data_IF_208134570955
#
_entry.id   IF_208134570955
#
_cell.length_a   1.000
_cell.length_b   1.000
_cell.length_c   1.000
_cell.angle_alpha   90.00
_cell.angle_beta   90.00
_cell.angle_gamma   90.00
#
_symmetry.space_group_name_H-M   'P 1'
#
loop_
_entity.id
_entity.type
_entity.pdbx_description
1 polymer ?
#
# COMPACT_ATOMS: atom_id res chain seq x y z
N UNK A 1 -2.53 33.10 6.07
CA UNK A 1 -3.04 33.22 7.52
C UNK A 1 -2.81 34.81 7.90
N UNK A 2 -2.53 35.41 7.11
CA UNK A 2 -2.31 37.06 7.68
C UNK A 2 -3.84 37.99 7.22
N UNK A 3 -4.63 37.16 6.65
CA UNK A 3 -5.84 37.04 6.21
C UNK A 3 -6.76 37.54 7.18
N UNK A 4 -7.77 38.52 7.31
CA UNK A 4 -8.37 39.15 8.88
C UNK A 4 -10.26 37.82 9.20
N UNK A 5 -10.32 37.13 7.83
CA UNK A 5 -11.38 36.00 8.30
C UNK A 5 -10.77 34.61 7.79
N UNK A 6 -8.82 34.25 7.88
CA UNK A 6 -8.56 33.22 7.54
C UNK A 6 -9.05 32.18 8.57
N UNK A 7 -9.32 32.56 9.84
CA UNK A 7 -9.98 32.29 11.16
C UNK A 7 -11.82 31.86 11.40
N UNK A 8 -12.20 32.34 10.29
CA UNK A 8 -13.54 31.76 10.21
C UNK A 8 -14.32 30.63 9.98
N UNK A 9 -13.16 30.22 9.19
CA UNK A 9 -13.68 28.59 8.55
C UNK A 9 -12.79 28.13 9.21
N UNK A 10 -12.71 27.09 10.34
CA UNK A 10 -11.79 26.40 10.88
C UNK A 10 -11.12 25.24 10.01
N UNK A 11 -12.06 24.50 9.54
CA UNK A 11 -12.16 23.34 8.84
C UNK A 11 -11.29 23.64 7.64
N UNK A 12 -11.07 25.13 6.87
CA UNK A 12 -10.61 25.64 5.42
C UNK A 12 -8.87 26.04 6.37
N UNK A 13 -9.48 26.84 7.06
CA UNK A 13 -8.39 27.37 8.18
C UNK A 13 -6.79 26.04 8.67
N UNK A 14 -7.79 24.79 8.91
CA UNK A 14 -6.65 23.62 8.79
C UNK A 14 -6.23 23.15 7.61
N UNK A 15 -6.85 22.95 6.95
CA UNK A 15 -6.60 22.34 5.29
C UNK A 15 -5.54 23.22 4.96
N UNK A 16 -5.39 24.34 4.95
CA UNK A 16 -4.17 25.07 4.13
C UNK A 16 -3.10 24.97 5.43
N UNK A 17 -3.51 25.05 6.80
CA UNK A 17 -2.26 24.90 7.34
C UNK A 17 -1.17 23.58 7.34
N UNK A 18 -2.68 22.58 7.40
CA UNK A 18 -1.85 21.06 6.74
C UNK A 18 -1.34 21.35 5.40
N UNK A 19 -1.59 21.84 4.09
CA UNK A 19 -0.78 21.80 3.27
C UNK A 19 0.69 22.74 3.62
N UNK A 20 0.11 23.38 4.24
CA UNK A 20 1.60 24.41 4.41
C UNK A 20 2.42 23.69 5.18
N UNK A 21 2.05 22.95 6.32
CA UNK A 21 3.34 21.98 6.90
C UNK A 21 3.89 21.27 5.79
N UNK A 22 2.69 20.35 5.31
CA UNK A 22 3.70 19.71 4.25
C UNK A 22 5.13 19.74 3.15
N UNK A 23 4.08 21.49 2.71
CA UNK A 23 5.63 22.19 1.66
C UNK A 23 6.55 22.72 2.67
N UNK A 24 6.38 22.93 3.48
CA UNK A 24 7.44 23.07 4.68
C UNK A 24 8.46 22.35 5.05
N UNK A 25 7.34 21.02 5.27
CA UNK A 25 8.54 19.83 5.46
C UNK A 25 9.43 19.15 4.65
N UNK A 26 8.99 19.23 3.24
CA UNK A 26 9.38 19.10 1.92
C UNK A 26 11.11 20.22 2.17
N UNK A 27 10.60 21.21 2.25
CA UNK A 27 11.56 22.78 2.17
C UNK A 27 12.90 22.23 3.29
N UNK A 28 12.30 22.19 4.67
CA UNK A 28 13.06 21.85 5.55
C UNK A 28 13.91 20.52 5.24
N UNK A 29 13.51 19.52 4.83
CA UNK A 29 14.32 18.43 4.47
C UNK A 29 15.22 18.30 3.54
N UNK A 30 14.69 19.56 2.22
CA UNK A 30 15.71 19.59 1.62
C UNK A 30 16.96 20.82 1.98
N UNK A 31 16.84 21.52 2.86
CA UNK A 31 17.69 22.50 2.95
C UNK A 31 18.65 21.85 4.12
N UNK A 32 17.94 20.82 4.93
CA UNK A 32 18.64 19.74 5.43
C UNK A 32 19.78 18.94 5.15
N UNK A 33 19.56 18.42 4.20
CA UNK A 33 20.28 17.66 3.35
C UNK A 33 21.05 18.49 2.42
N UNK A 34 21.20 19.87 2.15
CA UNK A 34 22.21 20.69 1.31
C UNK A 34 22.58 21.29 2.16
N UNK A 35 22.56 21.28 3.41
CA UNK A 35 23.16 21.76 4.38
C UNK A 35 24.44 20.64 4.66
N UNK A 36 24.31 19.13 4.83
CA UNK A 36 24.94 18.15 5.51
C UNK A 36 25.57 18.15 4.34
N UNK A 37 25.39 18.62 2.51
CA UNK A 37 26.33 17.81 1.72
C UNK A 37 27.11 19.56 1.65
N UNK A 38 27.09 20.70 2.13
CA UNK A 38 28.25 21.38 1.99
C UNK A 38 29.14 21.20 3.26
N UNK A 39 28.70 20.77 4.23
CA UNK A 39 29.43 20.20 5.60
C UNK A 39 30.10 19.26 5.00
N UNK A 40 30.32 18.31 4.17
CA UNK A 40 30.74 17.49 3.82
C UNK A 40 31.66 17.79 3.03
N UNK A 41 31.48 18.67 1.78
CA UNK A 41 32.14 19.20 0.77
C UNK A 41 33.35 20.11 1.83
N UNK A 42 33.16 20.39 3.01
CA UNK A 42 34.18 21.29 3.65
C UNK A 42 35.08 20.56 4.51
N UNK A 43 34.40 19.26 5.05
CA UNK A 43 35.49 18.00 5.07
C UNK A 43 36.03 17.84 3.90
N UNK A 44 35.58 17.19 2.63
CA UNK A 44 36.56 16.90 1.85
C UNK A 44 37.71 17.94 1.19
N UNK A 45 37.25 18.86 1.53
CA UNK A 45 38.74 20.08 1.79
C UNK A 45 39.80 19.82 2.38
N UNK A 46 39.59 20.03 3.63
CA UNK A 46 40.12 19.82 4.75
C UNK A 46 40.76 18.28 5.23
N UNK A 47 40.10 17.27 4.48
CA UNK A 47 41.00 16.00 5.05
C UNK A 47 42.11 15.66 3.57
N UNK A 48 41.91 16.72 2.48
CA UNK A 48 42.87 16.47 1.34
C UNK A 48 43.98 17.48 1.63
N UNK A 49 44.02 18.20 2.37
CA UNK A 49 44.77 19.49 2.84
C UNK A 49 45.73 18.81 3.16
N UNK A 50 45.21 18.15 5.02
CA UNK A 50 46.08 17.45 5.93
C UNK A 50 46.26 16.03 5.35
N UNK A 51 45.99 15.24 3.94
CA UNK A 51 46.33 14.32 3.92
C UNK A 51 45.60 12.72 5.14
N UNK A 52 44.18 13.25 5.90
CA UNK A 52 43.69 12.57 6.62
C UNK A 52 42.80 11.38 6.47
N UNK A 53 43.23 10.37 6.63
CA UNK A 53 43.16 9.02 5.94
C UNK A 53 41.71 9.06 7.03
N UNK A 54 41.58 9.10 8.29
CA UNK A 54 40.51 8.76 9.22
C UNK A 54 39.28 9.59 8.58
N UNK A 55 39.57 10.83 8.27
CA UNK A 55 38.55 11.80 8.12
C UNK A 55 37.90 11.44 6.72
N UNK A 56 38.78 10.91 5.61
CA UNK A 56 38.19 10.44 4.16
C UNK A 56 37.61 9.54 4.64
N UNK A 57 37.63 8.17 5.62
CA UNK A 57 36.82 7.34 6.02
C UNK A 57 36.14 7.96 6.70
N UNK A 58 35.20 8.67 7.66
CA UNK A 58 34.47 9.09 7.99
C UNK A 58 33.50 10.07 7.16
N UNK A 59 33.90 10.70 5.96
CA UNK A 59 33.61 11.48 4.60
C UNK A 59 33.05 10.23 3.97
N UNK A 60 33.21 9.27 3.86
CA UNK A 60 33.24 8.26 2.62
C UNK A 60 31.95 7.78 3.39
N UNK A 61 31.27 7.36 4.85
CA UNK A 61 30.47 6.87 5.75
C UNK A 61 29.33 7.61 5.36
N UNK A 62 29.51 9.02 5.89
CA UNK A 62 28.62 9.99 5.63
C UNK A 62 28.30 10.28 4.43
N UNK A 63 28.55 10.22 3.19
CA UNK A 63 28.79 9.99 2.05
C UNK A 63 27.24 9.00 1.31
N UNK A 64 27.84 7.95 1.91
CA UNK A 64 26.57 6.53 1.87
C UNK A 64 25.32 7.39 3.16
N UNK A 65 25.28 8.22 4.36
CA UNK A 65 24.07 8.24 4.62
C UNK A 65 23.51 9.89 3.92
N UNK A 66 24.05 10.37 3.16
CA UNK A 66 23.55 11.41 2.27
C UNK A 66 22.88 10.81 0.65
N UNK A 67 23.37 10.03 0.70
CA UNK A 67 22.85 9.45 -0.45
C UNK A 67 22.05 8.24 -0.22
N UNK A 68 21.65 7.77 0.94
CA UNK A 68 20.20 7.35 1.00
C UNK A 68 18.96 8.10 1.47
N UNK A 69 19.89 9.03 2.39
CA UNK A 69 18.47 10.30 2.65
C UNK A 69 18.15 10.97 0.98
N UNK A 70 18.87 11.26 0.07
CA UNK A 70 18.51 11.81 -1.39
C UNK A 70 17.62 10.86 -1.86
N UNK A 71 17.82 9.82 -2.17
CA UNK A 71 17.17 9.14 -2.15
C UNK A 71 15.86 8.35 -1.31
N UNK A 72 15.72 8.47 -0.31
CA UNK A 72 14.54 8.71 -0.26
C UNK A 72 13.61 9.90 -0.09
N UNK A 73 14.52 10.89 -0.34
CA UNK A 73 13.87 12.31 -0.66
C UNK A 73 12.83 12.35 -1.89
N UNK A 74 14.08 11.93 -2.76
CA UNK A 74 13.67 11.76 -4.31
C UNK A 74 12.37 10.78 -4.68
N UNK A 75 12.32 9.89 -3.50
CA UNK A 75 10.84 9.24 -3.56
C UNK A 75 9.64 9.84 -3.33
N UNK A 76 9.77 10.78 -1.82
CA UNK A 76 8.66 11.44 -1.94
C UNK A 76 8.65 12.83 -2.37
N UNK A 77 9.25 12.95 -3.23
CA UNK A 77 8.54 14.15 -4.83
C UNK A 77 8.57 13.39 -5.77
N UNK A 78 8.59 12.26 -5.78
CA UNK A 78 7.83 11.32 -6.75
C UNK A 78 6.18 10.55 -6.45
N UNK A 79 5.70 10.90 -5.16
CA UNK A 79 4.71 10.49 -4.33
C UNK A 79 4.35 11.90 -4.70
N UNK A 80 3.90 12.46 -5.85
CA UNK A 80 3.39 13.81 -6.29
C UNK A 80 1.72 13.69 -6.47
N UNK A 81 1.54 12.65 -6.81
CA UNK A 81 -0.15 12.37 -7.53
C UNK A 81 -1.05 12.38 -6.31
N UNK A 82 -2.16 13.68 -6.29
CA UNK A 82 -3.43 13.87 -5.55
C UNK A 82 -4.08 12.85 -4.33
N UNK A 83 -3.76 11.23 -4.70
CA UNK A 83 -4.08 10.28 -4.16
C UNK A 83 -2.95 10.08 -3.17
N UNK A 84 -1.74 10.11 -3.69
CA UNK A 84 -0.15 9.24 -2.80
C UNK A 84 -0.16 9.58 -1.92
N UNK A 85 -0.49 10.85 -1.43
CA UNK A 85 -0.65 11.48 0.19
C UNK A 85 -1.78 10.55 1.07
N UNK A 86 -2.86 9.91 0.45
CA UNK A 86 -3.51 9.21 1.47
C UNK A 86 -3.44 7.77 1.99
N UNK A 87 -4.21 7.75 2.80
CA UNK A 87 -4.10 6.35 3.70
C UNK A 87 -4.30 5.11 2.74
N UNK A 88 -3.90 4.12 3.05
CA UNK A 88 -4.23 3.15 1.73
C UNK A 88 -5.68 1.92 2.51
N UNK A 89 -6.37 1.38 1.82
CA UNK A 89 -7.06 0.35 1.63
C UNK A 89 -6.03 -0.94 1.08
N UNK A 90 -5.89 -2.06 1.98
CA UNK A 90 -5.26 -3.08 0.86
C UNK A 90 -6.61 -4.12 1.48
N UNK A 91 -6.90 -4.69 0.33
CA UNK A 91 -7.54 -6.34 -0.04
C UNK A 91 -6.59 -7.06 -0.09
N UNK A 92 -6.49 -8.56 0.37
CA UNK A 92 -5.99 -9.99 0.00
C UNK A 92 -6.82 -10.73 -0.44
N UNK A 93 -7.07 -11.27 -1.64
CA UNK A 93 -8.10 -12.68 -2.27
C UNK A 93 -6.90 -13.74 -2.38
N UNK A 94 -7.42 -14.47 -2.10
CA UNK A 94 -6.51 -15.88 -2.01
C UNK A 94 -7.28 -16.36 -3.56
N UNK A 95 -6.22 -16.63 -4.59
CA UNK A 95 -6.82 -17.51 -5.78
C UNK A 95 -6.81 -18.97 -6.05
N UNK A 96 -6.50 -19.76 -7.19
CA UNK A 96 -6.44 -20.93 -7.20
C UNK A 96 -5.38 -21.49 -6.40
N UNK A 97 -5.44 -22.52 -5.56
CA UNK A 97 -4.91 -23.35 -4.62
C UNK A 97 -5.36 -23.73 -3.27
N UNK A 98 -6.73 -23.37 -3.23
CA UNK A 98 -7.30 -24.21 -1.81
C UNK A 98 -6.77 -23.43 -0.58
N UNK A 99 -6.82 -24.37 0.22
CA UNK A 99 -5.93 -24.03 1.60
C UNK A 99 -4.41 -23.59 1.71
N UNK A 100 -3.77 -23.99 0.40
CA UNK A 100 -2.14 -23.55 0.20
C UNK A 100 -2.60 -22.05 -0.10
N UNK A 101 -3.35 -21.45 -0.82
CA UNK A 101 -3.45 -19.68 -1.52
C UNK A 101 -3.79 -19.37 -0.11
N UNK A 102 -5.01 -19.45 1.24
CA UNK A 102 -5.31 -19.31 2.14
C UNK A 102 -4.22 -18.77 2.99
N UNK A 103 -3.30 -19.92 2.72
CA UNK A 103 -1.92 -19.86 4.50
C UNK A 103 -1.14 -18.86 3.18
N UNK A 104 -0.90 -18.44 2.25
CA UNK A 104 -0.19 -17.84 1.36
C UNK A 104 -0.97 -15.95 1.49
N UNK A 105 -1.79 -15.78 1.20
CA UNK A 105 -2.45 -14.79 1.53
C UNK A 105 -2.61 -14.47 3.30
N UNK A 106 -2.22 -15.27 4.62
CA UNK A 106 -1.74 -14.87 5.86
C UNK A 106 -0.50 -14.32 5.62
N UNK A 107 0.23 -15.37 5.21
CA UNK A 107 2.17 -15.03 5.07
C UNK A 107 1.96 -13.75 4.25
N UNK A 108 1.20 -13.04 3.06
CA UNK A 108 1.06 -11.85 2.74
C UNK A 108 0.46 -10.59 3.96
N UNK A 109 -0.39 -11.26 4.47
CA UNK A 109 -0.98 -10.38 5.58
C UNK A 109 0.26 -10.02 6.43
N UNK A 110 0.39 -10.90 7.10
CA UNK A 110 1.84 -10.59 8.07
C UNK A 110 3.08 -9.74 7.55
N UNK A 111 3.55 -10.16 6.38
CA UNK A 111 4.80 -8.76 5.44
C UNK A 111 4.38 -7.74 5.12
N UNK A 112 2.77 -7.57 4.85
CA UNK A 112 2.31 -5.98 5.08
C UNK A 112 2.76 -5.26 5.99
N UNK A 113 1.85 -5.86 7.41
CA UNK A 113 2.11 -5.46 8.67
C UNK A 113 3.32 -5.02 8.88
N UNK A 114 3.84 -6.03 9.20
CA UNK A 114 5.27 -5.82 9.38
C UNK A 114 6.19 -4.72 8.60
N UNK A 115 6.00 -4.82 7.49
CA UNK A 115 6.17 -3.75 6.22
C UNK A 115 5.66 -2.18 7.25
N UNK A 116 4.43 -2.41 7.32
CA UNK A 116 3.87 -0.71 7.60
C UNK A 116 4.08 -0.40 9.09
N UNK A 117 4.67 -1.48 10.04
CA UNK A 117 5.38 -1.09 11.56
C UNK A 117 6.63 -0.75 11.33
N UNK A 118 7.33 -0.84 10.61
CA UNK A 118 8.77 -0.27 9.94
C UNK A 118 8.70 1.13 9.85
N UNK A 119 7.71 1.22 8.75
CA UNK A 119 7.38 2.73 8.56
C UNK A 119 6.46 3.70 9.62
N UNK A 120 6.65 3.43 11.07
CA UNK A 120 5.28 3.84 11.74
C UNK A 120 4.20 3.82 11.54
N UNK A 121 3.72 3.00 10.59
CA UNK A 121 2.38 3.26 9.65
C UNK A 121 1.51 2.72 10.49
N UNK A 122 0.10 3.35 11.12
CA UNK A 122 -0.84 2.53 11.82
C UNK A 122 -1.55 1.33 11.09
N UNK A 123 -1.70 0.49 11.65
CA UNK A 123 -2.82 -0.89 10.52
C UNK A 123 -3.71 -1.10 11.46
N UNK A 124 -5.19 -1.18 11.27
CA UNK A 124 -5.75 -1.42 11.67
C UNK A 124 -6.91 -2.65 10.60
N UNK A 125 -7.28 -3.87 11.01
CA UNK A 125 -8.19 -4.42 10.48
C UNK A 125 -9.41 -3.88 10.29
N UNK A 126 -10.02 -3.79 8.67
CA UNK A 126 -11.71 -3.60 8.78
C UNK A 126 -12.40 -4.78 8.56
N UNK A 127 -12.08 -5.71 7.51
CA UNK A 127 -12.86 -7.11 7.23
C UNK A 127 -11.29 -8.28 7.30
N UNK A 128 -11.72 -9.22 8.51
CA UNK A 128 -10.79 -10.62 8.31
C UNK A 128 -11.68 -11.90 8.23
N UNK A 129 -11.99 -12.95 7.20
CA UNK A 129 -12.91 -13.50 7.21
C UNK A 129 -11.09 -15.05 7.32
N UNK A 130 -11.43 -15.72 8.18
CA UNK A 130 -10.45 -16.88 8.33
C UNK A 130 -10.67 -18.11 7.53
N UNK A 131 -9.82 -18.63 7.30
CA UNK A 131 -9.74 -20.04 6.28
C UNK A 131 -10.64 -21.30 7.00
N UNK A 132 -11.02 -22.34 6.18
CA UNK A 132 -11.69 -23.01 6.88
C UNK A 132 -10.41 -24.52 7.98
N UNK A 133 -9.29 -24.39 7.20
CA UNK A 133 -8.34 -25.05 8.14
C UNK A 133 -7.08 -24.29 8.26
N UNK A 134 -6.39 -23.71 6.97
CA UNK A 134 -5.76 -22.60 7.78
C UNK A 134 -5.93 -21.52 6.79
N UNK A 135 -4.93 -20.03 6.99
CA UNK A 135 -5.02 -19.12 6.44
C UNK A 135 -6.06 -18.07 6.79
N UNK A 136 -6.34 -17.53 5.30
CA UNK A 136 -7.31 -16.62 5.63
C UNK A 136 -8.29 -16.10 3.84
N UNK A 137 -9.51 -16.53 4.09
CA UNK A 137 -10.30 -16.65 2.58
C UNK A 137 -10.80 -15.06 2.01
N UNK A 138 -10.22 -13.84 3.03
CA UNK A 138 -10.16 -12.44 2.55
C UNK A 138 -9.56 -11.75 3.69
N UNK A 139 -8.90 -10.81 3.78
CA UNK A 139 -8.66 -9.78 4.70
C UNK A 139 -8.56 -8.71 3.86
N UNK A 140 -9.10 -7.44 4.98
CA UNK A 140 -9.18 -5.88 4.22
C UNK A 140 -7.98 -5.09 5.28
N UNK A 141 -7.53 -4.75 5.08
CA UNK A 141 -6.51 -3.56 5.89
C UNK A 141 -6.74 -2.41 5.63
N UNK A 142 -6.43 -0.92 6.46
CA UNK A 142 -6.39 0.17 6.77
C UNK A 142 -4.83 0.82 7.22
N UNK A 143 -4.29 1.12 6.31
CA UNK A 143 -2.73 1.31 6.98
C UNK A 143 -2.81 3.17 6.67
N UNK A 144 -2.82 3.61 7.59
CA UNK A 144 -2.40 4.84 7.87
C UNK A 144 -1.14 5.64 8.10
N UNK A 145 -1.15 6.74 7.14
CA UNK A 145 0.40 7.11 6.78
C UNK A 145 0.84 7.89 6.05
N UNK A 146 1.31 8.88 6.22
CA UNK A 146 1.79 10.00 5.22
C UNK A 146 2.23 9.08 3.88
N UNK A 147 1.27 9.14 2.75
CA UNK A 147 2.02 8.97 1.28
C UNK A 147 1.71 6.69 1.68
N UNK A 148 1.10 6.46 2.25
CA UNK A 148 0.88 4.97 2.30
C UNK A 148 0.34 4.59 1.19
N UNK A 149 -0.96 4.96 0.45
CA UNK A 149 -1.33 4.44 -0.76
C UNK A 149 -0.10 4.83 -1.91
N UNK A 150 0.40 5.91 -1.81
CA UNK A 150 1.30 6.08 -2.89
C UNK A 150 3.17 5.23 -2.55
N UNK A 151 3.15 4.55 -1.96
CA UNK A 151 4.12 3.85 -1.63
C UNK A 151 2.64 1.73 -2.20
N UNK A 152 2.36 1.86 -1.36
CA UNK A 152 1.31 0.37 -1.28
C UNK A 152 0.68 0.51 -3.11
N UNK A 153 0.17 1.48 -3.70
CA UNK A 153 -0.01 1.45 -4.87
C UNK A 153 0.73 0.32 -5.96
N UNK A 154 1.80 0.00 -5.92
CA UNK A 154 2.94 -0.79 -6.13
C UNK A 154 3.00 -1.66 -5.47
N UNK A 155 2.33 -2.55 -5.10
CA UNK A 155 1.71 -4.21 -4.68
C UNK A 155 0.21 -4.07 -5.09
N UNK A 156 -0.01 -3.53 -5.85
CA UNK A 156 -1.43 -3.89 -6.61
C UNK A 156 -1.09 -4.81 -7.76
N UNK A 157 -1.60 -6.12 -7.33
CA UNK A 157 -1.70 -7.15 -8.78
C UNK A 157 -1.29 -8.60 -8.40
N UNK A 158 -1.00 -9.56 -8.61
CA UNK A 158 -1.12 -11.09 -8.09
C UNK A 158 0.40 -11.56 -7.62
N UNK A 159 0.18 -11.88 -6.58
CA UNK A 159 1.45 -12.59 -6.05
C UNK A 159 1.42 -14.08 -5.94
N UNK A 160 2.34 -14.53 -6.69
CA UNK A 160 2.64 -15.99 -7.00
C UNK A 160 4.04 -16.71 -5.75
N UNK A 161 3.33 -17.59 -5.16
CA UNK A 161 4.50 -18.58 -4.42
C UNK A 161 4.51 -19.39 -4.78
N UNK A 162 6.00 -20.04 -4.50
CA UNK A 162 6.61 -21.70 -5.00
C UNK A 162 6.92 -21.92 -3.89
N UNK A 163 6.07 -22.71 -3.55
CA UNK A 163 6.96 -23.45 -2.02
C UNK A 163 6.85 -25.28 -2.10
N UNK A 164 7.59 -26.50 -1.30
CA UNK A 164 6.76 -27.39 -0.47
C UNK A 164 5.57 -27.18 0.37
N UNK A 165 4.50 -27.57 -0.03
CA UNK A 165 3.33 -27.25 0.75
C UNK A 165 3.36 -27.95 2.01
N UNK A 166 3.09 -27.61 2.84
CA UNK A 166 2.89 -28.16 4.09
C UNK A 166 1.32 -28.87 4.77
N UNK A 167 0.79 -28.92 3.91
CA UNK A 167 -0.45 -29.55 3.53
C UNK A 167 -0.64 -30.43 2.83
N UNK A 168 0.52 -31.07 2.00
CA UNK A 168 0.62 -32.33 1.05
C UNK A 168 1.19 -33.12 1.80
N UNK A 169 0.60 -34.13 2.17
CA UNK A 169 1.57 -34.86 3.02
C UNK A 169 2.28 -35.97 2.13
N UNK A 170 2.53 -35.80 0.59
CA UNK A 170 3.35 -35.94 -0.60
C UNK A 170 4.43 -35.30 -0.88
N UNK A 171 4.50 -33.83 -0.11
CA UNK A 171 6.02 -33.25 0.17
C UNK A 171 5.77 -32.78 -1.21
N UNK A 172 5.28 -32.72 -1.95
CA UNK A 172 5.09 -32.17 -3.73
C UNK A 172 5.26 -30.59 -3.51
N UNK A 173 6.01 -29.89 -4.50
CA UNK A 173 5.77 -28.43 -4.72
C UNK A 173 4.26 -28.01 -5.41
N UNK A 174 4.32 -27.17 -4.83
CA UNK A 174 2.62 -26.38 -5.05
C UNK A 174 2.91 -24.90 -5.73
N UNK A 175 2.10 -24.76 -6.39
CA UNK A 175 2.23 -22.82 -6.66
C UNK A 175 0.97 -22.63 -6.65
N UNK A 176 0.69 -21.45 -5.77
CA UNK A 176 -0.08 -20.68 -4.96
C UNK A 176 -0.17 -18.83 -5.78
N UNK A 177 -1.49 -18.77 -6.14
CA UNK A 177 -2.04 -17.10 -5.98
C UNK A 177 -2.51 -16.59 -5.25
N UNK A 178 -2.22 -15.14 -4.65
CA UNK A 178 -3.02 -14.44 -4.00
C UNK A 178 -3.08 -13.00 -4.86
N UNK A 179 -4.58 -12.48 -4.93
CA UNK A 179 -4.35 -10.96 -5.81
C UNK A 179 -4.40 -10.23 -4.50
N UNK A 180 -3.91 -9.07 -5.27
CA UNK A 180 -3.24 -7.98 -3.94
C UNK A 180 -4.31 -6.66 -4.32
N UNK A 181 -5.16 -5.75 -4.27
CA UNK A 181 -5.85 -4.78 -4.31
C UNK A 181 -5.51 -3.80 -3.23
N UNK A 182 -5.35 -2.67 -3.95
CA UNK A 182 -4.69 -1.29 -2.98
C UNK A 182 -5.93 -0.06 -3.03
N UNK A 183 -6.58 0.22 -2.74
CA UNK A 183 -7.43 1.57 -3.04
C UNK A 183 -6.66 2.63 -1.85
N UNK A 184 -7.04 4.03 -2.43
CA UNK A 184 -6.48 5.39 -1.75
C UNK A 184 -8.33 5.30 -0.55
N UNK A 185 -7.84 5.65 0.77
CA UNK A 185 -8.97 5.55 1.49
C UNK A 185 -9.43 7.27 1.40
N UNK A 186 -10.08 7.58 0.80
CA UNK A 186 -11.35 9.18 0.37
C UNK A 186 -12.14 9.36 1.37
N UNK A 187 -11.53 10.78 1.92
CA UNK A 187 -12.43 10.94 3.66
C UNK A 187 -13.63 12.14 2.16
N UNK A 188 -14.57 12.55 2.75
CA UNK A 188 -15.97 12.82 2.35
C UNK A 188 -16.59 14.40 1.25
N UNK A 189 -15.03 14.82 1.17
CA UNK A 189 -14.75 15.57 -0.01
C UNK A 189 -15.12 15.55 -1.36
N UNK A 190 -14.89 14.24 -2.07
CA UNK A 190 -14.78 13.68 -3.53
C UNK A 190 -16.21 12.85 -3.67
N UNK A 191 -17.28 14.53 -4.56
CA UNK A 191 -18.24 14.12 -5.00
C UNK A 191 -18.65 12.42 -5.85
N UNK A 192 -18.47 11.53 -5.18
CA UNK A 192 -19.29 10.49 -5.61
C UNK A 192 -20.41 10.48 -4.82
N UNK A 193 -21.51 10.68 -5.67
CA UNK A 193 -22.95 10.64 -5.27
C UNK A 193 -23.22 9.36 -5.39
N UNK A 194 -23.22 8.86 -4.03
CA UNK A 194 -24.26 7.48 -4.00
C UNK A 194 -25.31 7.73 -3.26
N UNK A 195 -26.21 7.40 -4.15
CA UNK A 195 -27.54 7.65 -3.92
C UNK A 195 -28.30 6.37 -3.10
N UNK A 196 -29.18 6.49 -2.04
CA UNK A 196 -28.95 5.51 -1.23
C UNK A 196 -29.70 4.48 -1.61
N UNK A 197 -30.82 5.14 -3.08
CA UNK A 197 -31.51 4.06 -4.14
C UNK A 197 -30.48 2.84 -4.51
N UNK A 198 -29.69 3.70 -5.25
CA UNK A 198 -28.08 2.47 -5.57
C UNK A 198 -27.45 1.50 -4.61
N UNK A 199 -28.08 1.21 -3.46
CA UNK A 199 -27.18 0.24 -2.31
C UNK A 199 -28.33 -0.41 -2.04
N UNK A 200 -27.59 -1.73 -2.29
CA UNK A 200 -28.39 -2.82 -1.75
C UNK A 200 -27.22 -3.16 -0.54
N UNK A 201 -28.05 -3.28 0.88
CA UNK A 201 -27.70 -3.16 2.72
C UNK A 201 -27.81 -4.21 2.67
N UNK A 202 -27.40 -5.12 2.87
CA UNK A 202 -27.35 -6.76 3.59
C UNK A 202 -26.38 -6.98 5.62
N UNK A 203 -27.12 -7.07 6.19
CA UNK A 203 -26.84 -7.21 7.51
C UNK A 203 -26.56 -9.18 7.57
N UNK A 204 -25.78 -9.78 8.20
CA UNK A 204 -25.77 -10.93 8.80
C UNK A 204 -24.83 -10.88 9.81
N UNK A 205 -24.57 -12.30 10.22
CA UNK A 205 -23.77 -12.60 11.44
C UNK A 205 -22.07 -12.68 11.40
N UNK A 206 -21.44 -11.95 12.00
CA UNK A 206 -19.54 -12.00 11.95
C UNK A 206 -19.43 -13.27 12.09
N UNK A 207 -18.40 -13.68 10.99
CA UNK A 207 -18.01 -15.26 11.28
C UNK A 207 -16.57 -14.61 11.51
N UNK A 208 -16.07 -15.65 13.22
CA UNK A 208 -14.99 -15.31 13.99
C UNK A 208 -15.13 -16.13 14.94
N UNK A 209 -13.96 -16.44 15.50
CA UNK A 209 -13.43 -16.64 16.91
C UNK A 209 -13.72 -15.47 17.98
N UNK A 210 -15.22 -15.40 18.72
CA UNK A 210 -15.70 -15.28 19.14
C UNK A 210 -16.87 -15.39 20.27
N UNK A 211 -17.03 -15.02 21.73
CA UNK A 211 -18.06 -15.11 22.68
C UNK A 211 -19.76 -14.98 21.86
N UNK A 212 -20.58 -15.64 22.56
CA UNK A 212 -21.56 -15.63 22.70
C UNK A 212 -22.59 -14.20 21.86
N UNK A 213 -22.09 -13.56 21.59
CA UNK A 213 -22.05 -12.03 21.07
C UNK A 213 -22.04 -11.99 20.03
N UNK A 214 -21.06 -12.65 19.12
CA UNK A 214 -20.95 -12.58 17.67
C UNK A 214 -21.56 -13.48 16.75
N UNK A 215 -22.24 -14.31 17.95
CA UNK A 215 -22.84 -15.79 17.00
C UNK A 215 -24.50 -14.77 17.21
N UNK A 216 -24.95 -14.32 17.93
CA UNK A 216 -26.13 -13.92 18.19
C UNK A 216 -26.95 -12.40 17.41
N UNK A 217 -25.91 -12.03 17.49
CA UNK A 217 -26.11 -10.59 16.65
C UNK A 217 -25.96 -10.29 15.12
N UNK A 218 -26.16 -9.44 14.45
CA UNK A 218 -26.42 -9.37 13.06
C UNK A 218 -25.60 -7.89 12.90
N UNK A 219 -24.37 -8.05 13.05
CA UNK A 219 -23.64 -6.85 13.50
C UNK A 219 -22.41 -6.90 12.19
N UNK A 220 -22.82 -7.35 11.42
CA UNK A 220 -21.64 -7.58 10.01
C UNK A 220 -22.89 -6.84 8.70
N UNK A 221 -22.13 -6.06 8.05
CA UNK A 221 -22.25 -5.06 7.19
C UNK A 221 -21.97 -5.77 5.60
N UNK A 222 -22.87 -6.03 4.49
CA UNK A 222 -22.27 -5.82 3.05
C UNK A 222 -23.02 -5.20 2.69
N UNK A 223 -22.47 -3.96 1.80
CA UNK A 223 -22.87 -2.93 0.75
C UNK A 223 -22.82 -3.45 -0.54
N UNK A 224 -23.51 -3.79 -1.25
CA UNK A 224 -23.45 -3.63 -2.71
C UNK A 224 -23.69 -2.41 -3.48
N UNK A 225 -22.92 -2.01 -4.19
CA UNK A 225 -23.25 -0.85 -5.04
C UNK A 225 -24.05 -1.61 -6.51
N UNK A 226 -25.52 -1.31 -6.32
CA UNK A 226 -26.04 -2.38 -8.00
C UNK A 226 -25.61 -1.20 -9.36
N UNK A 227 -25.69 -0.14 -9.63
CA UNK A 227 -25.07 -0.08 -10.74
C UNK A 227 -23.51 -0.90 -11.07
N UNK A 228 -23.01 -0.63 -10.28
CA UNK A 228 -21.40 -1.09 -10.71
C UNK A 228 -21.67 -2.32 -10.23
N UNK A 229 -21.78 -3.19 -9.61
CA UNK A 229 -21.86 -4.63 -8.79
C UNK A 229 -20.50 -4.30 -7.69
N UNK A 230 -19.95 -3.44 -7.31
CA UNK A 230 -19.04 -3.39 -6.63
C UNK A 230 -19.74 -3.70 -4.86
N UNK A 231 -19.11 -4.74 -4.58
CA UNK A 231 -19.48 -5.63 -3.12
C UNK A 231 -18.26 -5.09 -1.72
N UNK A 232 -18.59 -4.46 -0.94
CA UNK A 232 -17.82 -4.13 0.62
C UNK A 232 -18.41 -4.93 1.13
N UNK A 233 -17.57 -5.38 2.76
CA UNK A 233 -17.94 -5.81 3.54
C UNK A 233 -17.25 -5.63 4.86
N UNK A 234 -17.76 -5.32 6.05
CA UNK A 234 -17.41 -4.58 7.33
C UNK A 234 -17.76 -5.65 8.22
N UNK A 235 -16.84 -5.94 9.25
CA UNK A 235 -17.47 -7.07 10.35
C UNK A 235 -16.57 -6.32 11.46
N UNK A 236 -15.89 -5.78 11.72
CA UNK A 236 -14.79 -5.60 12.79
C UNK A 236 -15.27 -4.99 13.99
N UNK A 237 -16.32 -4.26 14.12
CA UNK A 237 -17.08 -3.39 14.99
C UNK A 237 -18.15 -4.36 15.66
N UNK A 238 -18.44 -4.71 16.83
CA UNK A 238 -19.42 -4.52 17.07
C UNK A 238 -21.50 -4.01 16.79
N UNK A 239 -20.76 -3.09 16.63
CA UNK A 239 -21.55 -1.85 16.36
C UNK A 239 -22.51 -2.04 14.86
N UNK A 240 -23.13 -2.67 14.44
CA UNK A 240 -23.76 -2.29 12.64
C UNK A 240 -23.78 -1.39 12.24
N UNK A 241 -23.81 -0.16 12.94
CA UNK A 241 -24.09 1.54 12.49
C UNK A 241 -22.28 1.70 12.20
N UNK A 242 -21.37 0.95 13.29
CA UNK A 242 -19.91 1.64 13.06
C UNK A 242 -19.44 0.72 11.96
N UNK A 243 -19.86 -0.40 11.36
CA UNK A 243 -19.20 -1.06 10.29
C UNK A 243 -20.35 -0.79 8.93
N UNK A 244 -21.31 0.01 9.35
CA UNK A 244 -21.94 0.27 7.87
C UNK A 244 -21.46 2.06 7.34
N UNK A 245 -20.52 2.84 8.41
CA UNK A 245 -19.54 3.95 8.19
C UNK A 245 -18.83 3.44 7.80
N UNK A 246 -18.13 2.78 7.84
CA UNK A 246 -16.78 2.39 7.64
C UNK A 246 -16.91 1.32 6.17
N UNK A 247 -18.29 0.45 6.01
CA UNK A 247 -18.53 0.14 4.58
C UNK A 247 -18.71 1.15 3.87
N UNK A 248 -18.97 2.06 3.80
CA UNK A 248 -19.34 2.96 3.25
C UNK A 248 -17.97 3.75 2.64
N UNK A 249 -17.52 4.33 3.68
CA UNK A 249 -16.13 4.51 3.26
C UNK A 249 -15.33 4.02 2.24
N UNK A 250 -15.08 2.92 2.20
CA UNK A 250 -14.62 1.60 1.66
C UNK A 250 -15.27 1.22 0.16
N UNK A 251 -16.82 1.66 0.11
CA UNK A 251 -17.01 1.56 -1.07
C UNK A 251 -16.99 2.69 -1.88
N UNK A 252 -16.82 4.13 -0.93
CA UNK A 252 -16.54 5.40 -1.77
C UNK A 252 -15.11 5.18 -2.44
N UNK A 253 -14.05 5.02 -1.69
CA UNK A 253 -13.00 4.67 -2.19
C UNK A 253 -12.88 3.52 -3.90
N UNK A 254 -13.40 2.99 -3.45
CA UNK A 254 -13.53 1.63 -4.61
C UNK A 254 -14.45 1.97 -6.03
N UNK A 255 -15.03 2.64 -5.46
CA UNK A 255 -15.98 3.55 -6.92
C UNK A 255 -15.45 4.98 -7.58
N UNK A 256 -14.43 5.61 -6.77
CA UNK A 256 -13.57 6.25 -6.76
C UNK A 256 -12.14 5.62 -7.77
N UNK A 257 -11.84 4.83 -7.21
CA UNK A 257 -10.83 3.92 -8.06
C UNK A 257 -11.38 3.92 -9.33
N UNK A 258 -12.56 2.71 -9.73
CA UNK A 258 -13.03 2.64 -10.72
C UNK A 258 -13.80 3.69 -11.76
N UNK A 259 -13.86 5.08 -11.22
CA UNK A 259 -13.90 6.32 -11.57
C UNK A 259 -12.53 6.22 -12.70
N UNK A 260 -11.73 6.65 -11.86
CA UNK A 260 -10.04 6.77 -12.43
C UNK A 260 -9.60 5.42 -13.38
N UNK A 261 -9.93 4.70 -12.84
CA UNK A 261 -9.79 3.45 -14.12
C UNK A 261 -10.66 3.40 -15.67
N UNK A 262 -11.75 4.19 -15.28
CA UNK A 262 -12.29 4.22 -16.61
C UNK A 262 -12.07 5.43 -17.26
N UNK A 263 -11.37 6.41 -16.46
CA UNK A 263 -11.11 7.47 -17.50
C UNK A 263 -9.54 7.26 -17.53
N UNK A 264 -8.54 6.60 -17.35
CA UNK A 264 -7.65 6.15 -17.93
C UNK A 264 -8.04 5.29 -19.14
N UNK A 265 -8.74 4.56 -18.87
CA UNK A 265 -9.43 3.50 -20.27
C UNK A 265 -9.82 4.33 -21.68
N UNK A 266 -10.51 5.19 -20.74
CA UNK A 266 -11.09 6.18 -22.25
C UNK A 266 -9.99 6.89 -22.87
N UNK A 267 -9.16 7.51 -22.15
CA UNK A 267 -7.80 7.89 -22.58
C UNK A 267 -6.73 7.02 -22.91
N UNK A 268 -6.83 5.79 -22.83
CA UNK A 268 -5.83 4.62 -23.50
C UNK A 268 -6.51 4.14 -24.79
N UNK A 269 -7.82 4.45 -25.03
CA UNK A 269 -8.91 3.88 -26.09
C UNK A 269 -8.99 5.29 -27.23
N UNK A 270 -8.91 6.23 -26.75
CA UNK A 270 -8.46 7.38 -27.49
C UNK A 270 -6.95 7.18 -27.74
N UNK A 271 -6.21 7.07 -26.89
CA UNK A 271 -4.47 7.04 -28.05
C UNK A 271 -4.09 5.48 -28.68
N UNK A 272 -5.42 4.64 -28.78
CA UNK A 272 -4.96 3.64 -29.49
C UNK A 272 -4.24 2.55 -28.40
N UNK A 273 -3.97 2.06 -26.79
CA UNK A 273 -3.55 0.94 -26.92
C UNK A 273 -4.04 0.74 -26.39
N UNK A 274 -4.64 -0.50 -27.06
CA UNK A 274 -4.79 -1.96 -26.33
C UNK A 274 -4.05 -2.93 -25.39
N UNK A 275 -4.15 -2.69 -23.95
CA UNK A 275 -3.64 -3.60 -23.13
C UNK A 275 -4.47 -4.63 -22.74
N UNK A 276 -4.37 -5.81 -23.40
CA UNK A 276 -4.97 -7.33 -23.05
C UNK A 276 -4.84 -7.61 -21.54
N UNK A 277 -5.83 -7.41 -21.30
CA UNK A 277 -5.86 -8.11 -19.20
C UNK A 277 -6.46 -9.47 -19.73
N UNK A 278 -5.25 -10.51 -19.71
CA UNK A 278 -5.30 -11.84 -19.45
C UNK A 278 -3.91 -12.39 -19.05
N UNK A 279 -4.16 -13.28 -17.88
CA UNK A 279 -3.42 -13.94 -17.52
C UNK A 279 -1.78 -13.88 -17.81
N UNK A 280 -1.32 -12.90 -16.89
CA UNK A 280 0.07 -12.36 -17.23
C UNK A 280 0.24 -11.71 -15.98
N UNK A 281 -0.53 -10.48 -15.52
CA UNK A 281 -0.10 -9.53 -14.32
C UNK A 281 0.30 -10.15 -13.02
N UNK A 282 0.76 -11.20 -13.09
CA UNK A 282 1.57 -12.07 -12.28
C UNK A 282 2.61 -10.13 -11.82
N UNK A 283 2.75 -9.33 -10.55
CA UNK A 283 3.68 -8.69 -10.18
C UNK A 283 4.83 -9.24 -9.47
N UNK A 284 4.53 -10.01 -8.84
CA UNK A 284 5.99 -10.66 -8.32
C UNK A 284 5.59 -12.52 -7.90
N UNK A 285 6.88 -13.00 -7.76
CA UNK A 285 7.08 -14.42 -7.54
C UNK A 285 8.04 -14.59 -6.20
N UNK A 286 7.32 -15.17 -5.23
CA UNK A 286 7.85 -15.95 -4.90
C UNK A 286 8.27 -17.41 -4.51
N UNK A 287 9.58 -17.71 -4.41
CA UNK A 287 10.23 -18.92 -4.56
C UNK A 287 10.78 -19.16 -3.45
N UNK A 288 10.58 -20.11 -2.57
CA UNK A 288 10.90 -21.24 -1.60
C UNK A 288 11.80 -22.13 -1.97
N UNK A 289 11.60 -22.88 -2.62
CA UNK A 289 12.29 -24.39 -3.05
C UNK A 289 12.00 -24.58 -4.59
N UNK A 290 13.27 -24.92 -5.26
CA UNK A 290 14.26 -25.64 -4.97
C UNK A 290 15.55 -24.53 -4.65
N UNK A 291 15.48 -23.23 -4.98
CA UNK A 291 15.98 -22.02 -4.16
C UNK A 291 15.42 -21.02 -3.97
N UNK A 292 15.69 -19.86 -3.20
CA UNK A 292 15.52 -18.92 -2.22
C UNK A 292 15.41 -17.78 -3.31
N UNK A 293 14.04 -17.26 -4.20
CA UNK A 293 14.25 -16.01 -4.58
C UNK A 293 12.96 -15.32 -4.41
N UNK A 294 12.82 -13.83 -4.81
CA UNK A 294 11.92 -12.79 -4.69
C UNK A 294 12.07 -12.51 -6.00
N UNK A 295 10.99 -12.03 -7.16
CA UNK A 295 11.39 -11.63 -7.96
C UNK A 295 9.97 -10.53 -8.47
N UNK A 296 10.33 -9.68 -8.90
CA UNK A 296 9.57 -8.22 -9.35
C UNK A 296 9.55 -8.50 -10.96
N UNK A 297 8.25 -9.09 -11.67
CA UNK A 297 8.28 -9.01 -13.08
C UNK A 297 8.31 -8.00 -13.68
N UNK A 298 8.08 -6.30 -13.11
CA UNK A 298 7.81 -5.54 -13.81
C UNK A 298 8.91 -4.45 -14.01
N UNK A 299 9.53 -4.46 -12.93
CA UNK A 299 11.28 -4.07 -12.65
C UNK A 299 12.68 -4.54 -12.77
N UNK A 300 12.17 -6.04 -12.93
CA UNK A 300 13.62 -7.33 -12.87
C UNK A 300 14.01 -7.34 -11.44
N UNK A 301 14.01 -6.23 -10.38
CA UNK A 301 14.25 -6.38 -9.35
C UNK A 301 14.32 -7.71 -8.41
N UNK A 302 15.34 -8.34 -8.29
CA UNK A 302 15.17 -9.68 -7.46
C UNK A 302 15.82 -9.54 -5.94
N UNK A 303 15.85 -10.20 -4.95
CA UNK A 303 16.75 -10.96 -4.08
C UNK A 303 16.76 -12.52 -3.71
N UNK A 304 17.63 -12.88 -3.50
CA UNK A 304 17.69 -14.45 -2.79
C UNK A 304 16.97 -14.35 -1.15
N UNK A 305 17.51 -12.96 -0.34
CA UNK A 305 16.44 -13.09 0.75
C UNK A 305 14.96 -12.98 1.23
N UNK A 306 14.83 -14.41 0.69
CA UNK A 306 12.89 -14.49 1.03
C UNK A 306 12.66 -14.31 2.07
N UNK A 307 13.52 -14.40 3.41
CA UNK A 307 13.14 -14.33 4.48
C UNK A 307 12.94 -12.39 4.95
N UNK A 308 14.38 -11.73 4.45
CA UNK A 308 14.01 -10.26 4.65
C UNK A 308 12.42 -10.08 4.19
N UNK A 309 12.10 -10.36 3.17
CA UNK A 309 11.11 -9.91 2.57
C UNK A 309 9.88 -10.18 2.93
N UNK A 310 9.73 -11.39 3.89
CA UNK A 310 8.43 -12.26 4.57
C UNK A 310 8.68 -11.07 5.74
N UNK A 311 9.41 -10.62 5.88
CA UNK A 311 10.17 -9.93 6.87
C UNK A 311 9.68 -7.81 6.94
N UNK A 312 8.96 -7.46 5.89
CA UNK A 312 8.56 -6.46 5.47
C UNK A 312 9.96 -5.37 4.99
N UNK A 313 10.18 -6.34 4.53
CA UNK A 313 11.51 -5.84 3.44
C UNK A 313 11.30 -5.43 2.13
N UNK A 314 10.16 -4.35 1.94
CA UNK A 314 9.46 -4.41 0.74
C UNK A 314 9.90 -2.98 -0.22
N UNK A 315 10.72 -2.20 0.42
CA UNK A 315 10.66 -0.86 -0.16
C UNK A 315 12.04 -1.15 -1.14
N UNK A 316 12.70 -2.03 -1.24
CA UNK A 316 13.67 -2.33 -3.19
C UNK A 316 12.96 -2.00 -4.13
N UNK A 317 11.40 -2.99 -3.99
CA UNK A 317 10.70 -3.39 -4.67
C UNK A 317 9.54 -2.34 -5.14
N UNK A 318 9.15 -1.59 -4.15
CA UNK A 318 8.42 -0.91 -4.37
C UNK A 318 8.91 0.78 -4.56
N UNK A 319 9.75 0.90 -4.36
CA UNK A 319 11.39 2.22 -5.05
C UNK A 319 11.56 1.74 -6.80
N UNK A 320 11.91 0.29 -6.76
CA UNK A 320 11.92 0.27 -8.02
C UNK A 320 11.08 0.62 -9.04
N UNK A 321 10.08 0.13 -8.40
CA UNK A 321 8.22 0.49 -9.00
C UNK A 321 8.35 1.50 -9.66
N UNK A 322 8.18 2.54 -8.29
CA UNK A 322 7.98 3.88 -8.43
C UNK A 322 8.75 4.80 -9.60
N UNK A 323 10.50 4.34 -9.33
CA UNK A 323 10.97 5.02 -10.53
C UNK A 323 10.64 4.58 -12.11
N UNK A 324 10.37 3.40 -12.23
CA UNK A 324 9.95 2.86 -13.21
C UNK A 324 8.21 3.55 -13.70
N UNK A 325 7.54 4.00 -13.10
CA UNK A 325 6.54 4.96 -13.40
C UNK A 325 7.34 6.36 -13.98
N UNK A 326 7.73 6.77 -13.74
CA UNK A 326 8.59 8.52 -13.96
C UNK A 326 9.22 7.93 -15.42
N UNK A 327 10.12 7.10 -15.56
CA UNK A 327 10.51 6.76 -16.64
C UNK A 327 9.64 6.55 -17.80
N UNK A 328 8.72 6.08 -17.71
CA UNK A 328 7.72 5.95 -18.69
C UNK A 328 6.41 6.94 -18.62
N UNK A 329 6.46 7.85 -17.98
CA UNK A 329 5.83 9.54 -17.73
C UNK A 329 6.66 10.37 -19.37
N UNK A 330 8.13 10.29 -18.72
CA UNK A 330 9.22 11.20 -19.62
C UNK A 330 9.18 11.30 -21.10
N UNK A 331 8.69 9.89 -21.20
CA UNK A 331 8.64 9.01 -22.83
C UNK A 331 7.22 9.10 -23.21
#
# INVERSE_FOLDING_TARGET
MAAPDFWDDNEKAQKVIGEMNVIKSVADQFHALASEYEDMEVMAQLADEEDDQEMAAELADGLKGILRQLENFQLQLLLSQPYDKLNAILELHPGAGGTESQDWAEMLLRMYRRWAEKRDFKVEVLDYLPGDEAGVKSVTLLIKGHNAYGYLKAEKGVHRLVRISPFDASGRRHTSFVSCDVVPEIEDDVEVDIRTEDLKIDTYRASGAGGQHINTTDSAVRITHLPTGVVVTCQTERSQIKNRERAMKHLRSKLYEKKIEEQEKHLAEIRGVQSDIAWGSQIRSYVFHPYSMVKDHRTTEETGNVGAVMDGDLDPFIDAYLRLQIQKKEE
#
